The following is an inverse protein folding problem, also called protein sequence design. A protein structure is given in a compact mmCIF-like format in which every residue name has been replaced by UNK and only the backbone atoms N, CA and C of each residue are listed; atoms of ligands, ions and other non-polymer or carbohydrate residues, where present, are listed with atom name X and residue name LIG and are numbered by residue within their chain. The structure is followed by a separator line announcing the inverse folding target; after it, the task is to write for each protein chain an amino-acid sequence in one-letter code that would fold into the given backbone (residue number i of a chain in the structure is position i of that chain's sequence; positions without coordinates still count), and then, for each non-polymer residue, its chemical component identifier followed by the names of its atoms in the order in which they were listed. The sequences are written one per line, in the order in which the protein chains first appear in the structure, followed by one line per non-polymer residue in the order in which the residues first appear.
data_IF_985198632499
#
_entry.id   IF_985198632499
#
_cell.length_a   1.000
_cell.length_b   1.000
_cell.length_c   1.000
_cell.angle_alpha   90.00
_cell.angle_beta   90.00
_cell.angle_gamma   90.00
#
_symmetry.space_group_name_H-M   'P 1'
#
loop_
_entity.id
_entity.type
_entity.pdbx_description
1 polymer ?
#
# COMPACT_ATOMS: atom_id res chain seq x y z
N UNK A 1 -14.82 -22.99 -6.25
CA UNK A 1 -13.61 -23.58 -6.88
C UNK A 1 -12.15 -23.12 -6.26
N UNK A 2 -11.20 -23.95 -5.71
CA UNK A 2 -9.87 -24.12 -5.27
C UNK A 2 -9.15 -24.12 -6.87
N UNK A 3 -8.73 -22.10 -6.46
CA UNK A 3 -7.47 -22.00 -7.57
C UNK A 3 -6.66 -22.72 -7.36
N UNK A 4 -6.38 -23.48 -8.46
CA UNK A 4 -4.80 -24.42 -7.81
C UNK A 4 -3.67 -23.05 -8.79
N UNK A 5 -2.97 -22.73 -7.77
CA UNK A 5 -2.49 -21.66 -8.10
C UNK A 5 -0.90 -21.85 -8.93
N UNK A 6 -0.18 -21.89 -10.02
CA UNK A 6 0.80 -22.47 -10.67
C UNK A 6 1.81 -21.66 -9.64
N UNK A 7 2.76 -23.00 -9.77
CA UNK A 7 3.93 -22.62 -9.26
C UNK A 7 5.04 -22.80 -10.17
N UNK A 8 6.10 -22.11 -10.30
CA UNK A 8 7.39 -22.06 -10.88
C UNK A 8 8.04 -22.53 -10.03
N UNK A 9 9.22 -23.46 -10.22
CA UNK A 9 10.35 -23.71 -9.80
C UNK A 9 11.22 -22.98 -10.23
N UNK A 10 12.39 -22.30 -9.78
CA UNK A 10 13.55 -21.46 -9.60
C UNK A 10 14.58 -21.91 -8.39
N UNK A 11 15.98 -21.74 -9.40
CA UNK A 11 16.96 -22.15 -8.60
C UNK A 11 17.59 -20.29 -9.38
N UNK A 12 18.26 -19.82 -7.35
CA UNK A 12 18.55 -18.96 -7.21
C UNK A 12 19.93 -18.98 -6.94
N UNK A 13 21.05 -18.00 -6.26
CA UNK A 13 21.94 -17.81 -5.82
C UNK A 13 22.05 -17.04 -4.70
N UNK A 14 22.08 -17.33 -3.93
CA UNK A 14 21.97 -16.52 -2.20
C UNK A 14 23.60 -16.77 -1.41
N UNK A 15 23.71 -15.29 -0.35
CA UNK A 15 25.11 -16.28 0.49
C UNK A 15 24.83 -16.91 1.01
N UNK A 16 25.32 -17.64 1.84
CA UNK A 16 25.72 -19.01 3.05
C UNK A 16 24.69 -18.92 4.12
N UNK A 17 25.49 -17.18 4.82
CA UNK A 17 25.07 -17.04 6.14
C UNK A 17 23.57 -16.30 6.54
N UNK A 18 23.54 -15.78 5.09
CA UNK A 18 22.30 -15.34 4.95
C UNK A 18 21.07 -16.33 4.94
N UNK A 19 21.11 -16.81 4.16
CA UNK A 19 20.42 -18.13 3.53
C UNK A 19 20.79 -19.23 5.07
N UNK A 20 21.10 -19.45 5.78
CA UNK A 20 21.33 -20.24 6.91
C UNK A 20 20.36 -19.42 8.21
N UNK A 21 20.73 -18.40 8.53
CA UNK A 21 19.69 -17.54 9.02
C UNK A 21 18.17 -17.28 8.73
N UNK A 22 18.46 -17.15 7.73
CA UNK A 22 16.57 -17.24 7.04
C UNK A 22 15.93 -18.98 7.40
N UNK A 23 16.90 -19.58 6.94
CA UNK A 23 16.12 -20.88 6.96
C UNK A 23 15.78 -21.36 8.89
N UNK A 24 16.77 -20.79 9.62
CA UNK A 24 16.57 -21.04 11.04
C UNK A 24 15.40 -20.00 11.70
N UNK A 25 15.46 -18.95 11.12
CA UNK A 25 13.81 -18.52 11.58
C UNK A 25 12.48 -18.63 11.03
N UNK A 26 12.50 -19.40 9.42
CA UNK A 26 11.55 -20.24 9.17
C UNK A 26 11.01 -21.23 9.98
N UNK A 27 12.33 -21.91 10.11
CA UNK A 27 11.67 -23.11 10.96
C UNK A 27 11.46 -23.10 12.35
N UNK A 28 11.66 -22.18 12.98
CA UNK A 28 11.22 -21.35 14.28
C UNK A 28 10.07 -21.13 14.21
N UNK A 29 9.04 -21.35 12.87
CA UNK A 29 7.84 -20.72 12.85
C UNK A 29 6.96 -21.33 12.41
N UNK A 30 7.50 -22.73 12.18
CA UNK A 30 6.88 -23.94 11.65
C UNK A 30 6.19 -23.74 9.81
N UNK A 31 6.57 -22.95 9.56
CA UNK A 31 6.25 -22.69 8.18
C UNK A 31 6.99 -23.19 6.82
N UNK A 32 6.58 -23.37 5.78
CA UNK A 32 7.78 -23.55 4.47
C UNK A 32 8.39 -22.57 3.74
N UNK A 33 9.35 -23.41 3.38
CA UNK A 33 10.98 -22.09 2.90
C UNK A 33 10.08 -21.87 2.10
N UNK A 34 9.52 -22.10 0.92
CA UNK A 34 9.13 -21.65 0.03
C UNK A 34 8.23 -20.58 0.14
N UNK A 35 7.22 -20.94 1.02
CA UNK A 35 5.86 -19.86 1.23
C UNK A 35 6.84 -18.27 2.02
N UNK A 36 7.32 -18.86 2.96
CA UNK A 36 8.05 -17.93 3.85
C UNK A 36 9.10 -16.91 2.54
N UNK A 37 9.63 -17.38 1.69
CA UNK A 37 10.36 -16.90 0.95
C UNK A 37 9.64 -16.10 -0.58
N UNK A 38 7.93 -16.77 -0.86
CA UNK A 38 7.27 -15.86 -1.34
C UNK A 38 6.81 -14.51 -1.00
N UNK A 39 6.51 -15.09 0.59
CA UNK A 39 5.80 -13.57 1.64
C UNK A 39 6.64 -12.64 1.16
N UNK A 40 8.12 -12.79 1.78
CA UNK A 40 8.93 -11.47 1.65
C UNK A 40 9.09 -10.97 0.22
N UNK A 41 9.13 -11.81 -0.73
CA UNK A 41 9.26 -11.18 -2.37
C UNK A 41 7.77 -10.13 -2.68
N UNK A 42 6.64 -10.65 -1.97
CA UNK A 42 5.14 -10.22 -2.13
C UNK A 42 5.64 -8.94 -0.96
N UNK A 43 6.19 -8.67 0.35
CA UNK A 43 6.38 -7.75 0.98
C UNK A 43 6.98 -6.61 -0.09
N UNK A 44 8.49 -6.82 -0.90
CA UNK A 44 9.24 -5.73 -1.21
C UNK A 44 8.22 -5.68 -2.26
N UNK A 45 7.63 -6.29 -3.19
CA UNK A 45 6.85 -5.65 -4.14
C UNK A 45 5.31 -5.07 -3.94
N UNK A 46 4.92 -4.91 -2.42
CA UNK A 46 4.24 -4.52 -2.02
C UNK A 46 2.75 -4.73 -3.00
N UNK A 47 2.48 -5.66 -2.84
CA UNK A 47 1.30 -7.01 -4.06
C UNK A 47 0.41 -6.54 -3.12
N UNK A 48 0.21 -6.09 -2.23
CA UNK A 48 -0.97 -6.25 -0.84
C UNK A 48 -1.05 -4.69 -0.67
N UNK A 49 -0.23 -3.81 -0.73
CA UNK A 49 -0.36 -2.47 -0.27
C UNK A 49 -1.98 -1.93 -0.77
N UNK A 50 -2.49 -1.89 -2.14
CA UNK A 50 -3.70 -0.86 -2.27
C UNK A 50 -5.22 -2.01 -1.41
N UNK A 51 -4.65 -3.36 -0.86
CA UNK A 51 -5.60 -4.19 -0.56
C UNK A 51 -5.79 -3.52 1.32
N UNK A 52 -4.11 -3.84 1.64
CA UNK A 52 -4.40 -3.54 2.92
C UNK A 52 -4.52 -2.33 3.58
N UNK A 53 -4.38 -0.98 2.54
CA UNK A 53 -5.12 0.71 2.80
C UNK A 53 -6.65 0.45 2.56
N UNK A 54 -7.25 -0.50 1.43
CA UNK A 54 -8.31 -0.09 1.81
C UNK A 54 -8.80 -0.76 2.58
N UNK A 55 -8.59 -2.14 2.76
CA UNK A 55 -8.72 -2.83 4.32
C UNK A 55 -8.99 -1.45 5.58
N UNK A 56 -7.67 -1.11 5.84
CA UNK A 56 -7.64 -0.03 6.40
C UNK A 56 -8.67 1.23 6.80
N UNK A 57 -9.11 1.65 5.49
CA UNK A 57 -9.90 2.54 5.12
C UNK A 57 -11.72 2.33 5.11
N UNK A 58 -11.81 1.03 5.15
CA UNK A 58 -13.16 -0.23 5.28
C UNK A 58 -13.36 -0.18 6.92
N UNK A 59 -11.62 -0.09 7.88
CA UNK A 59 -12.44 -0.81 9.11
C UNK A 59 -12.37 0.61 9.82
N UNK A 60 -11.55 1.84 9.22
CA UNK A 60 -12.17 2.95 9.59
C UNK A 60 -13.14 3.70 8.94
N UNK A 61 -13.87 2.94 9.85
CA UNK A 61 -15.48 3.27 9.47
C UNK A 61 -15.22 5.03 9.49
N UNK A 62 -15.47 5.71 8.28
CA UNK A 62 -15.26 7.12 8.32
C UNK A 62 -16.86 7.73 8.30
N UNK A 63 -17.39 7.47 9.86
CA UNK A 63 -17.83 8.46 10.18
C UNK A 63 -17.55 9.75 10.15
N UNK A 64 -17.50 10.16 9.20
CA UNK A 64 -17.34 11.94 9.19
C UNK A 64 -17.79 12.54 9.77
N UNK A 65 -17.29 13.14 11.00
CA UNK A 65 -17.74 13.26 12.38
C UNK A 65 -18.09 14.96 11.63
N UNK A 66 -18.28 15.45 10.29
CA UNK A 66 -18.97 16.51 9.54
C UNK A 66 -19.64 15.72 8.60
N UNK A 67 -20.90 16.73 8.64
CA UNK A 67 -21.93 16.46 7.61
C UNK A 67 -21.22 17.53 6.62
N UNK A 68 -20.78 17.06 5.56
CA UNK A 68 -20.65 17.73 4.60
C UNK A 68 -21.27 18.93 3.75
N UNK A 69 -21.14 20.45 4.04
CA UNK A 69 -22.76 21.16 4.14
C UNK A 69 -22.37 21.76 2.73
N UNK A 70 -23.85 21.28 1.90
CA UNK A 70 -23.92 21.61 0.44
C UNK A 70 -23.45 23.55 0.41
N UNK A 71 -22.17 23.75 -0.41
CA UNK A 71 -22.06 24.74 -0.99
C UNK A 71 -23.03 25.69 -2.13
N UNK A 72 -23.67 26.94 -0.93
CA UNK A 72 -24.22 27.81 -1.46
C UNK A 72 -24.06 28.28 -3.01
N UNK A 73 -23.06 28.07 -3.29
CA UNK A 73 -22.42 29.07 -5.16
C UNK A 73 -21.59 27.83 -5.47
N UNK A 74 -20.77 27.96 -6.64
CA UNK A 74 -20.23 26.73 -7.34
C UNK A 74 -18.82 26.91 -6.77
N UNK A 75 -18.48 25.72 -5.78
CA UNK A 75 -17.31 25.87 -5.32
C UNK A 75 -15.78 25.65 -6.19
N UNK A 76 -15.69 25.85 -7.41
CA UNK A 76 -14.86 25.87 -8.21
C UNK A 76 -14.51 27.17 -8.40
N UNK A 77 -15.27 27.87 -8.71
CA UNK A 77 -14.65 29.66 -8.88
C UNK A 77 -14.35 29.82 -7.60
N UNK A 78 -14.61 29.97 -6.35
CA UNK A 78 -14.82 30.15 -5.61
C UNK A 78 -13.26 29.63 -5.24
N UNK A 79 -12.63 28.07 -5.48
CA UNK A 79 -11.14 27.62 -5.78
C UNK A 79 -10.78 28.43 -6.93
N UNK A 80 -10.86 28.68 -7.58
CA UNK A 80 -10.13 29.16 -8.86
C UNK A 80 -9.58 30.48 -8.40
N UNK A 81 -10.40 31.52 -8.06
CA UNK A 81 -9.81 32.68 -7.02
C UNK A 81 -8.89 32.38 -6.38
N UNK A 82 -9.14 31.72 -5.83
CA UNK A 82 -8.03 31.68 -4.39
C UNK A 82 -6.75 31.21 -5.17
N UNK A 83 -6.87 30.46 -5.84
CA UNK A 83 -5.52 29.28 -7.03
C UNK A 83 -4.99 30.93 -7.33
N UNK A 84 -5.51 31.48 -8.29
CA UNK A 84 -5.07 32.30 -8.96
C UNK A 84 -4.61 33.44 -8.17
N UNK A 85 -5.32 33.84 -7.32
CA UNK A 85 -4.62 35.08 -6.16
C UNK A 85 -3.29 34.32 -6.04
N UNK A 86 -3.38 33.43 -4.96
CA UNK A 86 -1.76 32.55 -4.84
C UNK A 86 -0.88 32.73 -5.79
N UNK A 87 -1.33 32.62 -6.84
CA UNK A 87 -0.41 32.37 -8.07
C UNK A 87 0.44 34.03 -8.85
N UNK A 88 -1.03 35.15 -8.85
CA UNK A 88 -0.37 36.30 -9.01
C UNK A 88 0.37 36.83 -8.05
N UNK A 89 -0.20 36.57 -6.58
CA UNK A 89 1.25 37.17 -4.99
C UNK A 89 2.36 36.16 -5.28
N UNK A 90 2.58 35.41 -6.18
CA UNK A 90 4.30 34.67 -6.45
C UNK A 90 4.80 35.42 -7.38
N UNK A 91 4.01 35.35 -8.50
CA UNK A 91 4.49 36.16 -9.63
C UNK A 91 4.60 37.70 -9.10
N UNK A 92 4.43 38.73 -8.00
CA UNK A 92 4.76 39.89 -7.83
C UNK A 92 5.71 39.53 -6.74
N UNK A 93 7.03 38.68 -6.61
CA UNK A 93 8.21 38.94 -5.72
C UNK A 93 8.90 38.90 -6.59
#
# INVERSE_FOLDING_TARGET
MRKFKTRIKTSIYVDEDLWKEFKKLVSSRDQELSEALESLIREELMVDLETVVKELVNELDTDLDFKPVKAKAIVSELVREIRDERESRLLRQ
#
